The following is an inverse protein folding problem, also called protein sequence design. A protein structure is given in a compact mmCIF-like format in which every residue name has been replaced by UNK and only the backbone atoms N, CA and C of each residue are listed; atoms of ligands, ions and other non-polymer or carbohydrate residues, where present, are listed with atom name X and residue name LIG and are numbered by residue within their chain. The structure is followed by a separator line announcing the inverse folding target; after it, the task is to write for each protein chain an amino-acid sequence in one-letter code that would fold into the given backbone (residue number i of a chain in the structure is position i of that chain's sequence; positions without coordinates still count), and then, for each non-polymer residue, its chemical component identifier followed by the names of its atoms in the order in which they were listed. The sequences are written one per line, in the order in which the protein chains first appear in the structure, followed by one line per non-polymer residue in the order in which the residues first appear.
data_IF_395674840771
#
_entry.id   IF_395674840771
#
_cell.length_a   1.000
_cell.length_b   1.000
_cell.length_c   1.000
_cell.angle_alpha   90.00
_cell.angle_beta   90.00
_cell.angle_gamma   90.00
#
_symmetry.space_group_name_H-M   'P 1'
#
loop_
_entity.id
_entity.type
_entity.pdbx_description
1 polymer ?
#
# COMPACT_ATOMS: atom_id res chain seq x y z
N UNK A 1 18.78 -22.94 7.62
CA UNK A 1 18.07 -21.28 7.81
C UNK A 1 17.78 -21.52 9.30
N UNK A 2 18.62 -20.55 10.16
CA UNK A 2 17.50 -20.13 11.71
C UNK A 2 16.01 -19.49 11.48
N UNK A 3 15.23 -20.53 11.93
CA UNK A 3 13.79 -19.51 11.63
C UNK A 3 13.46 -18.31 12.65
N UNK A 4 14.73 -18.31 13.83
CA UNK A 4 14.56 -17.67 14.81
C UNK A 4 15.37 -16.15 14.20
N UNK A 5 16.29 -16.00 13.50
CA UNK A 5 16.62 -15.29 12.52
C UNK A 5 15.98 -14.61 11.95
N UNK A 6 15.27 -15.17 11.01
CA UNK A 6 14.42 -14.81 9.91
C UNK A 6 13.22 -14.07 10.76
N UNK A 7 12.62 -14.89 11.70
CA UNK A 7 11.78 -14.24 12.83
C UNK A 7 12.00 -12.62 13.04
N UNK A 8 13.03 -12.37 13.75
CA UNK A 8 13.92 -11.25 14.01
C UNK A 8 13.73 -9.85 13.02
N UNK A 9 14.25 -10.60 11.83
CA UNK A 9 14.47 -9.58 10.65
C UNK A 9 13.26 -8.97 10.44
N UNK A 10 12.62 -9.93 9.96
CA UNK A 10 10.73 -8.93 9.56
C UNK A 10 10.37 -8.45 10.70
N UNK A 11 10.47 -8.33 12.08
CA UNK A 11 9.80 -7.89 13.19
C UNK A 11 10.46 -6.95 13.26
N UNK A 12 11.85 -6.65 12.45
CA UNK A 12 13.09 -5.71 12.83
C UNK A 12 12.42 -4.27 11.51
N UNK A 13 12.24 -4.91 10.48
CA UNK A 13 11.82 -4.60 9.17
C UNK A 13 10.63 -3.68 9.51
N UNK A 14 9.52 -4.47 9.88
CA UNK A 14 8.36 -4.21 10.35
C UNK A 14 8.50 -2.56 11.10
N UNK A 15 8.93 -2.90 12.45
CA UNK A 15 9.21 -1.72 13.33
C UNK A 15 9.96 -0.66 12.61
N UNK A 16 10.60 -0.49 11.66
CA UNK A 16 11.62 0.28 10.84
C UNK A 16 10.68 0.78 9.56
N UNK A 17 9.24 0.47 9.62
CA UNK A 17 8.52 0.71 8.39
C UNK A 17 7.59 2.00 8.94
N UNK A 18 7.36 1.39 10.40
CA UNK A 18 6.27 2.12 11.60
C UNK A 18 7.26 3.18 12.02
N UNK A 19 7.98 3.48 12.47
CA UNK A 19 9.02 4.39 12.94
C UNK A 19 9.33 5.51 12.08
N UNK A 20 9.36 5.06 10.68
CA UNK A 20 9.71 5.75 9.12
C UNK A 20 8.20 6.47 8.63
N UNK A 21 7.24 6.36 9.17
CA UNK A 21 5.37 6.28 8.83
C UNK A 21 5.77 5.58 7.55
N UNK A 22 5.78 4.69 6.80
CA UNK A 22 5.26 4.04 5.60
C UNK A 22 4.26 3.04 6.10
N UNK A 23 4.09 2.71 7.59
CA UNK A 23 3.01 2.44 7.72
C UNK A 23 2.42 2.81 9.00
N UNK A 24 1.45 2.65 9.36
CA UNK A 24 0.05 3.02 10.33
C UNK A 24 -0.62 2.18 11.16
N UNK A 25 -1.22 2.52 12.23
CA UNK A 25 -2.18 1.82 12.87
C UNK A 25 -2.81 0.71 12.16
N UNK A 26 -3.51 1.58 10.99
CA UNK A 26 -4.53 0.24 10.31
C UNK A 26 -3.68 -0.61 9.16
N UNK A 27 -2.75 -1.02 8.82
CA UNK A 27 -1.58 -1.74 8.75
C UNK A 27 -1.67 -3.07 9.77
N UNK A 28 -1.73 -2.82 11.44
CA UNK A 28 -1.81 -3.56 12.45
C UNK A 28 -3.28 -4.07 12.14
N UNK A 29 -4.43 -3.21 12.02
CA UNK A 29 -6.07 -3.97 11.83
C UNK A 29 -5.87 -4.90 10.43
N UNK A 30 -5.31 -4.69 9.32
CA UNK A 30 -5.09 -5.67 8.57
C UNK A 30 -4.49 -6.71 8.80
N UNK A 31 -3.33 -6.99 9.68
CA UNK A 31 -2.83 -8.44 10.06
C UNK A 31 -4.03 -8.85 11.10
N UNK A 32 -4.80 -8.12 11.79
CA UNK A 32 -5.66 -8.65 12.93
C UNK A 32 -6.94 -9.22 12.14
N UNK A 33 -6.93 -9.37 10.48
CA UNK A 33 -8.08 -9.74 9.41
C UNK A 33 -7.57 -11.02 9.47
N UNK A 34 -6.40 -11.10 9.37
CA UNK A 34 -5.28 -12.47 9.24
C UNK A 34 -5.94 -13.66 9.92
N UNK A 35 -6.30 -15.05 9.34
CA UNK A 35 -6.63 -15.74 10.37
C UNK A 35 -6.11 -17.42 9.49
N UNK A 36 -6.39 -18.56 10.33
CA UNK A 36 -6.60 -19.61 9.54
C UNK A 36 -7.18 -20.11 8.33
N UNK A 37 -7.80 -19.20 8.03
CA UNK A 37 -8.78 -19.53 6.53
C UNK A 37 -8.22 -18.84 5.34
N UNK A 38 -7.81 -17.68 5.89
CA UNK A 38 -6.87 -16.72 4.91
C UNK A 38 -5.68 -16.43 5.36
N UNK A 39 -5.21 -17.34 5.51
CA UNK A 39 -3.58 -17.02 5.63
C UNK A 39 -2.49 -15.94 5.27
N UNK A 40 -3.00 -15.99 3.62
CA UNK A 40 -2.07 -14.87 3.35
C UNK A 40 -3.12 -13.67 2.93
N UNK A 41 -4.22 -13.09 3.33
CA UNK A 41 -4.78 -12.36 3.24
C UNK A 41 -4.35 -10.56 3.19
N UNK A 42 -3.06 -10.36 4.22
CA UNK A 42 -2.22 -9.61 3.94
C UNK A 42 -1.24 -9.60 2.88
N UNK A 43 -0.98 -10.63 2.58
CA UNK A 43 -0.23 -10.23 1.29
C UNK A 43 -0.83 -10.03 0.07
N UNK A 44 -1.71 -10.83 0.13
CA UNK A 44 -2.69 -10.33 -1.02
C UNK A 44 -3.70 -9.00 -1.06
N UNK A 45 -3.49 -8.40 -0.39
CA UNK A 45 -4.12 -7.22 -0.12
C UNK A 45 -3.23 -6.13 -0.38
N UNK A 46 -1.91 -6.28 0.27
CA UNK A 46 -0.39 -5.55 -0.61
C UNK A 46 -0.26 -5.99 -2.03
N UNK A 47 -0.46 -7.36 -2.65
CA UNK A 47 0.01 -7.44 -3.44
C UNK A 47 -1.27 -6.50 -4.98
N UNK A 48 -2.03 -6.49 -4.43
CA UNK A 48 -3.50 -5.45 -4.81
C UNK A 48 -3.10 -4.41 -5.07
N UNK A 49 -2.85 -3.71 -3.91
CA UNK A 49 -2.27 -2.05 -3.73
C UNK A 49 -1.27 -1.86 -4.75
N UNK A 50 -0.24 -2.80 -5.28
CA UNK A 50 1.05 -2.49 -5.51
C UNK A 50 1.14 -2.57 -6.73
N UNK A 51 0.01 -3.60 -7.53
CA UNK A 51 -0.82 -3.64 -9.03
C UNK A 51 -1.38 -2.89 -9.05
N UNK A 52 -2.30 -2.11 -8.54
CA UNK A 52 -3.21 -0.83 -9.09
C UNK A 52 -2.53 0.65 -9.05
N UNK A 53 -1.75 0.76 -7.66
CA UNK A 53 -0.77 1.76 -8.00
C UNK A 53 -0.34 2.48 -8.81
N UNK A 54 0.83 1.50 -9.63
CA UNK A 54 1.62 1.83 -11.40
C UNK A 54 0.10 2.40 -11.82
N UNK A 55 -0.43 1.69 -11.71
CA UNK A 55 -1.60 2.21 -13.21
C UNK A 55 -2.47 4.15 -12.51
N UNK A 56 -2.21 4.00 -11.41
CA UNK A 56 -2.87 5.33 -10.97
C UNK A 56 -1.80 6.52 -11.17
N UNK A 57 -0.78 6.37 -11.02
CA UNK A 57 0.30 6.76 -10.43
C UNK A 57 0.42 7.48 -12.52
N UNK A 58 0.62 6.62 -13.18
CA UNK A 58 0.46 6.70 -14.42
C UNK A 58 -0.66 7.67 -15.39
N UNK A 59 -2.10 7.35 -14.50
CA UNK A 59 -3.11 7.98 -14.71
C UNK A 59 -3.34 9.61 -14.75
N UNK A 60 -3.00 9.90 -13.54
CA UNK A 60 -1.93 11.42 -12.78
C UNK A 60 -1.31 11.87 -13.95
N UNK A 61 0.27 11.13 -14.10
CA UNK A 61 1.51 11.56 -14.69
C UNK A 61 0.94 12.00 -16.14
N UNK A 62 0.01 11.50 -17.40
CA UNK A 62 -0.90 11.52 -18.03
C UNK A 62 -1.58 12.75 -18.42
N UNK A 63 -2.34 13.11 -16.99
CA UNK A 63 -3.41 14.19 -17.33
C UNK A 63 -3.20 15.48 -16.12
N UNK A 64 -1.78 15.18 -15.70
CA UNK A 64 -0.58 16.64 -15.45
C UNK A 64 -0.15 17.25 -16.61
N UNK A 65 0.00 16.01 -17.83
CA UNK A 65 0.90 16.72 -18.72
C UNK A 65 -0.47 16.89 -19.84
N UNK A 66 -0.95 17.42 -19.77
CA UNK A 66 -1.74 17.35 -20.76
C UNK A 66 -2.56 19.09 -20.55
N UNK A 67 -2.70 19.67 -22.04
CA UNK A 67 -3.15 21.13 -21.64
C UNK A 67 -4.71 21.22 -22.83
N UNK A 68 -5.45 22.01 -22.07
CA UNK A 68 -5.50 22.62 -20.68
C UNK A 68 -5.94 21.23 -19.60
N UNK A 69 -5.48 21.40 -18.38
CA UNK A 69 -5.48 20.46 -17.99
C UNK A 69 -6.94 20.36 -16.97
N UNK A 70 -6.93 18.88 -16.78
CA UNK A 70 -8.39 18.24 -16.45
C UNK A 70 -8.39 18.13 -15.16
N UNK A 71 -8.83 19.36 -14.31
CA UNK A 71 -8.55 19.28 -12.33
C UNK A 71 -10.04 18.18 -12.39
N UNK A 72 -10.81 17.94 -12.70
CA UNK A 72 -11.51 17.34 -11.98
C UNK A 72 -11.28 15.80 -11.94
N UNK A 73 -10.85 15.35 -13.41
CA UNK A 73 -9.87 14.30 -13.26
C UNK A 73 -8.86 13.59 -12.45
N UNK A 74 -8.08 15.16 -12.38
CA UNK A 74 -7.30 14.78 -11.44
C UNK A 74 -7.50 14.76 -9.87
N UNK A 75 -8.13 15.63 -9.59
CA UNK A 75 -8.97 15.64 -8.26
C UNK A 75 -9.39 13.49 -7.78
N UNK A 76 -10.52 13.45 -8.92
CA UNK A 76 -10.84 11.98 -8.91
C UNK A 76 -10.01 10.66 -8.75
N UNK A 77 -8.50 11.17 -9.62
CA UNK A 77 -7.22 10.06 -9.61
C UNK A 77 -7.11 10.39 -8.11
N UNK A 78 -6.57 11.28 -7.79
CA UNK A 78 -5.67 11.53 -6.66
C UNK A 78 -6.12 11.11 -5.69
N UNK A 79 -8.04 11.51 -5.31
CA UNK A 79 -8.66 11.23 -4.33
C UNK A 79 -8.36 9.27 -4.29
N UNK A 80 -8.59 8.60 -5.49
CA UNK A 80 -8.76 7.46 -5.93
C UNK A 80 -7.44 6.63 -4.89
N UNK A 81 -6.14 7.42 -5.90
CA UNK A 81 -4.88 6.45 -5.44
C UNK A 81 -4.80 6.85 -3.17
N UNK A 82 -4.93 8.09 -2.54
CA UNK A 82 -5.34 8.32 -1.63
C UNK A 82 -5.72 6.68 -0.81
N UNK A 83 -7.05 7.12 -1.41
CA UNK A 83 -8.42 5.62 -0.91
C UNK A 83 -7.51 4.83 -1.09
N UNK A 84 -6.70 4.24 -1.91
CA UNK A 84 -5.98 2.71 -1.69
C UNK A 84 -4.76 2.76 -1.30
N UNK A 85 -4.23 3.75 -0.57
CA UNK A 85 -3.20 3.42 0.39
C UNK A 85 -3.47 4.21 2.24
N UNK A 86 -5.39 4.67 1.85
CA UNK A 86 -5.97 4.94 3.48
C UNK A 86 -6.52 3.85 4.44
#
# INVERSE_FOLDING_TARGET
MDYSNLRRQITFMKKSFFDQGYLDEQFNQLEELQDESSPNFVEEVVALFLKDSPRLLANIEQTIGKYPQDFYRLDSLVHQLKGSGS
#
